data_IF_270747986228
#
_entry.id   IF_270747986228
#
_cell.length_a   1.000
_cell.length_b   1.000
_cell.length_c   1.000
_cell.angle_alpha   90.00
_cell.angle_beta   90.00
_cell.angle_gamma   90.00
#
_symmetry.space_group_name_H-M   'P 1'
#
loop_
_entity.id
_entity.type
_entity.pdbx_description
1 polymer ?
#
# COMPACT_ATOMS: atom_id res chain seq x y z
N UNK A 1 -12.33 12.45 -12.23
CA UNK A 1 -12.80 12.05 -10.92
C UNK A 1 -11.98 10.65 -10.98
N UNK A 2 -10.46 10.69 -10.38
CA UNK A 2 -10.03 9.25 -9.94
C UNK A 2 -11.36 8.49 -8.90
N UNK A 3 -11.64 7.36 -9.19
CA UNK A 3 -12.30 6.96 -8.13
C UNK A 3 -10.91 6.13 -6.59
N UNK A 4 -11.45 6.20 -5.62
CA UNK A 4 -10.57 5.58 -4.58
C UNK A 4 -9.99 4.28 -5.02
N UNK A 5 -10.71 3.31 -5.20
CA UNK A 5 -10.12 2.29 -5.81
C UNK A 5 -9.47 2.22 -7.25
N UNK A 6 -9.55 3.38 -7.81
CA UNK A 6 -8.24 3.70 -8.98
C UNK A 6 -7.18 3.98 -8.39
N UNK A 7 -7.01 4.91 -7.57
CA UNK A 7 -5.65 5.63 -6.44
C UNK A 7 -5.30 4.24 -5.82
N UNK A 8 -5.93 3.35 -5.20
CA UNK A 8 -5.54 2.21 -4.84
C UNK A 8 -4.55 0.83 -5.15
N UNK A 9 -5.32 1.05 -6.53
CA UNK A 9 -4.21 -0.29 -7.40
C UNK A 9 -3.59 0.64 -8.26
N UNK A 10 -3.74 2.48 -8.57
CA UNK A 10 -2.16 2.97 -8.99
C UNK A 10 -1.40 2.77 -8.05
N UNK A 11 -1.39 3.12 -7.11
CA UNK A 11 -0.46 3.17 -5.71
C UNK A 11 0.36 1.73 -5.59
N UNK A 12 -0.82 0.56 -5.70
CA UNK A 12 -0.05 -0.82 -5.62
C UNK A 12 1.16 -1.11 -7.08
N UNK A 13 0.53 -0.90 -8.14
CA UNK A 13 0.90 -1.23 -9.52
C UNK A 13 1.93 -0.61 -9.75
N UNK A 14 1.98 0.40 -9.60
CA UNK A 14 2.95 1.52 -9.44
C UNK A 14 4.63 1.30 -8.26
N UNK A 15 4.48 0.15 -7.50
CA UNK A 15 5.15 0.30 -6.14
C UNK A 15 5.45 1.11 -5.15
N UNK A 16 4.24 2.05 -5.75
CA UNK A 16 4.01 3.54 -4.10
C UNK A 16 3.82 3.02 -2.97
N UNK A 17 2.99 2.30 -3.01
CA UNK A 17 2.43 1.40 -1.88
C UNK A 17 3.75 1.32 -1.22
N UNK A 18 4.32 0.38 -1.62
CA UNK A 18 5.47 -0.57 -0.67
C UNK A 18 6.50 0.78 -0.81
N UNK A 19 6.71 1.64 -1.46
CA UNK A 19 7.30 3.13 -0.79
C UNK A 19 7.20 3.81 0.23
N UNK A 20 5.46 3.94 0.45
CA UNK A 20 4.78 4.53 1.53
C UNK A 20 5.05 3.63 2.60
N UNK A 21 4.89 2.59 2.88
CA UNK A 21 5.37 1.41 3.67
C UNK A 21 6.21 1.43 4.47
N UNK A 22 7.62 1.72 3.43
CA UNK A 22 8.85 1.39 4.25
C UNK A 22 9.46 2.72 4.12
N UNK A 23 8.75 4.20 3.82
CA UNK A 23 8.82 5.56 4.29
C UNK A 23 8.31 5.41 5.50
N UNK A 24 7.14 4.87 5.83
CA UNK A 24 6.33 5.08 7.09
C UNK A 24 6.87 4.13 8.19
N UNK A 25 7.73 2.94 8.04
CA UNK A 25 8.67 2.57 8.81
C UNK A 25 9.92 2.54 9.37
N UNK A 26 10.52 3.59 8.08
CA UNK A 26 11.64 4.40 8.29
C UNK A 26 11.39 5.50 9.40
N UNK A 27 10.41 6.20 9.28
CA UNK A 27 10.41 7.32 9.98
C UNK A 27 9.86 6.77 11.63
N UNK A 28 8.95 5.76 12.02
CA UNK A 28 9.06 5.08 13.28
C UNK A 28 10.19 4.60 13.78
N UNK A 29 11.18 4.03 12.77
CA UNK A 29 12.24 3.39 13.36
C UNK A 29 13.49 4.43 13.74
N UNK A 30 12.83 5.38 13.01
CA UNK A 30 14.27 6.88 13.25
C UNK A 30 13.78 7.51 14.17
N UNK A 31 12.40 7.46 14.65
CA UNK A 31 12.03 8.44 15.83
C UNK A 31 12.33 8.38 16.61
N UNK A 32 12.99 9.27 17.25
CA UNK A 32 13.76 8.80 18.96
C UNK A 32 12.89 9.42 20.15
N UNK A 33 11.62 9.52 19.90
CA UNK A 33 10.53 10.10 20.70
C UNK A 33 11.10 11.38 20.98
N UNK A 34 10.06 11.80 21.99
CA UNK A 34 10.15 13.03 23.01
C UNK A 34 11.40 13.06 23.34
N UNK A 35 12.39 14.03 22.68
CA UNK A 35 13.32 14.65 24.30
C UNK A 35 12.82 14.78 25.51
N UNK A 36 13.44 14.05 26.81
CA UNK A 36 12.92 14.21 27.72
C UNK A 36 13.54 15.08 28.48
N UNK A 37 12.94 16.23 28.38
CA UNK A 37 13.82 17.55 29.02
C UNK A 37 12.86 17.44 30.42
N UNK A 38 13.24 16.20 31.01
CA UNK A 38 13.41 16.58 32.94
C UNK A 38 14.97 16.51 33.10
N UNK A 39 15.53 17.80 32.73
CA UNK A 39 16.75 17.95 33.53
C UNK A 39 16.26 18.53 35.00
N UNK A 40 16.15 17.10 35.70
CA UNK A 40 16.31 17.51 37.26
C UNK A 40 14.91 16.98 38.33
N UNK A 41 15.24 15.63 38.46
CA UNK A 41 14.14 15.28 39.37
C UNK A 41 13.88 13.79 39.36
N UNK A 42 15.20 12.88 40.54
CA UNK A 42 15.28 11.59 41.09
C UNK A 42 15.39 10.96 39.99
N UNK A 43 16.57 10.33 40.59
CA UNK A 43 16.92 9.18 39.19
C UNK A 43 15.73 7.88 39.38
N UNK A 44 14.94 7.95 38.17
CA UNK A 44 14.22 6.56 38.07
C UNK A 44 14.71 5.13 38.19
N UNK A 45 15.00 4.76 39.34
CA UNK A 45 15.79 3.48 39.49
C UNK A 45 15.36 2.33 39.07
N UNK A 46 14.06 1.91 38.62
CA UNK A 46 13.42 0.84 37.94
C UNK A 46 13.45 1.63 36.52
N UNK A 47 13.55 1.96 36.27
CA UNK A 47 12.92 2.71 34.38
C UNK A 47 14.08 1.48 33.54
N UNK A 48 13.60 0.14 33.41
CA UNK A 48 14.27 -0.78 31.86
C UNK A 48 14.54 -0.36 30.93
N UNK A 49 15.36 0.71 30.30
CA UNK A 49 15.49 0.54 29.06
C UNK A 49 15.51 -0.69 28.19
N UNK A 50 14.12 -0.12 27.22
CA UNK A 50 14.18 -1.48 26.36
C UNK A 50 13.79 -1.17 25.02
N UNK A 51 14.80 -0.69 24.44
CA UNK A 51 14.54 0.10 23.06
C UNK A 51 13.63 -0.55 21.92
N UNK A 52 14.62 -1.72 22.04
CA UNK A 52 13.96 -2.96 20.69
C UNK A 52 12.39 -3.15 21.25
N UNK A 53 11.99 -3.53 22.27
CA UNK A 53 10.49 -3.76 22.52
C UNK A 53 9.82 -2.31 22.53
N UNK A 54 10.05 -1.08 22.63
CA UNK A 54 9.75 0.19 22.57
C UNK A 54 9.48 0.75 20.99
N UNK A 55 10.03 0.30 19.87
CA UNK A 55 10.67 0.24 18.77
C UNK A 55 9.43 -0.55 17.84
N UNK A 56 9.33 -1.97 18.57
CA UNK A 56 8.03 -3.27 18.30
C UNK A 56 7.20 -2.69 18.60
N UNK A 57 6.76 -1.87 19.57
CA UNK A 57 5.14 -1.52 20.08
C UNK A 57 5.25 -0.01 19.13
N UNK A 58 6.06 0.59 19.09
CA UNK A 58 5.19 1.83 18.35
C UNK A 58 4.99 0.78 16.94
N UNK A 59 5.97 0.60 16.04
CA UNK A 59 5.13 -0.55 14.67
C UNK A 59 4.40 -0.96 14.59
N UNK A 60 4.05 -1.71 15.59
CA UNK A 60 2.60 -2.54 15.49
C UNK A 60 1.32 -1.37 15.89
N UNK A 61 1.86 -1.01 16.78
CA UNK A 61 1.06 0.81 17.23
C UNK A 61 0.44 1.29 16.16
N UNK A 62 1.27 1.91 15.23
CA UNK A 62 0.80 2.89 13.96
C UNK A 62 -0.22 2.63 13.42
N UNK A 63 -1.31 3.00 13.44
CA UNK A 63 -2.77 2.78 12.89
C UNK A 63 -2.71 3.16 11.15
N UNK A 64 -1.69 4.04 10.57
CA UNK A 64 -1.58 4.61 9.37
C UNK A 64 -0.64 3.16 8.18
N UNK A 65 0.56 2.99 9.18
CA UNK A 65 1.44 1.62 8.87
C UNK A 65 0.39 0.23 8.47
N UNK A 66 -0.13 -0.11 9.95
CA UNK A 66 -1.04 -0.96 9.52
C UNK A 66 -2.13 -0.92 8.63
N UNK A 67 -3.02 0.33 7.70
CA UNK A 67 -3.76 0.69 7.30
C UNK A 67 -3.15 0.49 5.79
N UNK A 68 -1.89 0.56 5.58
CA UNK A 68 -1.04 0.46 4.42
C UNK A 68 -0.83 -0.58 3.86
N UNK A 69 0.32 -1.28 4.95
CA UNK A 69 0.02 -2.67 4.98
C UNK A 69 -1.31 -3.90 4.17
N UNK A 70 -2.81 -3.70 5.19
CA UNK A 70 -3.44 -4.55 5.16
C UNK A 70 -4.23 -3.96 3.36
N UNK A 71 -4.12 -2.64 2.90
CA UNK A 71 -4.36 -2.38 1.62
C UNK A 71 -4.13 -3.10 0.81
N UNK A 72 -2.16 -3.47 0.95
CA UNK A 72 -1.43 -4.17 0.26
C UNK A 72 -1.95 -5.31 0.26
N UNK A 73 -1.99 -6.27 1.32
CA UNK A 73 -2.27 -7.51 1.29
C UNK A 73 -3.78 -7.58 0.90
N UNK A 74 -4.52 -7.02 1.20
CA UNK A 74 -6.09 -6.91 0.53
C UNK A 74 -6.01 -7.13 -1.08
N UNK A 75 -5.18 -6.38 -1.84
CA UNK A 75 -5.39 -6.03 -3.42
C UNK A 75 -4.62 -7.13 -3.79
N UNK A 76 -3.47 -7.71 -3.00
CA UNK A 76 -2.23 -8.54 -3.10
C UNK A 76 -3.44 -10.08 -3.59
N UNK A 77 -4.43 -10.42 -2.69
CA UNK A 77 -5.10 -11.25 -1.76
C UNK A 77 -6.27 -11.66 -2.66
N UNK A 78 -6.78 -10.50 -3.45
CA UNK A 78 -8.16 -10.53 -4.54
C UNK A 78 -7.74 -10.42 -5.65
N UNK A 79 -6.65 -9.72 -6.16
CA UNK A 79 -6.01 -10.00 -6.95
C UNK A 79 -5.52 -11.29 -7.73
N UNK A 80 -4.98 -11.82 -6.64
CA UNK A 80 -4.72 -13.14 -7.18
C UNK A 80 -6.23 -13.86 -7.51
N UNK A 81 -7.06 -13.49 -7.55
CA UNK A 81 -8.14 -14.44 -7.59
C UNK A 81 -8.60 -14.56 -8.95
N UNK A 82 -8.17 -13.03 -9.51
CA UNK A 82 -8.81 -13.28 -11.12
C UNK A 82 -8.15 -14.22 -12.08
N UNK A 83 -8.36 -14.85 -13.77
CA UNK A 83 -7.60 -15.48 -14.57
C UNK A 83 -6.43 -13.81 -14.37
N UNK A 84 -5.19 -14.90 -15.24
CA UNK A 84 -4.04 -14.54 -14.91
C UNK A 84 -3.68 -13.48 -16.27
N UNK A 85 -4.68 -13.40 -17.04
CA UNK A 85 -4.87 -12.38 -18.21
C UNK A 85 -5.19 -11.10 -17.79
N UNK A 86 -6.35 -11.03 -17.04
CA UNK A 86 -6.66 -9.86 -16.12
C UNK A 86 -6.25 -9.56 -15.46
N UNK A 87 -5.18 -10.23 -14.91
CA UNK A 87 -4.43 -9.75 -13.47
C UNK A 87 -3.02 -8.78 -14.85
N UNK A 88 -2.92 -9.18 -15.55
CA UNK A 88 -1.81 -8.71 -16.38
C UNK A 88 -2.23 -7.56 -17.05
N UNK A 89 -3.39 -7.26 -17.50
CA UNK A 89 -3.93 -6.28 -18.00
C UNK A 89 -4.31 -5.24 -17.75
N UNK A 90 -4.96 -5.73 -15.89
CA UNK A 90 -5.03 -4.46 -15.47
C UNK A 90 -3.47 -4.14 -14.66
N UNK A 91 -2.69 -4.72 -14.46
CA UNK A 91 -1.01 -4.55 -14.06
C UNK A 91 -0.35 -3.57 -14.80
N UNK A 92 -0.36 -3.86 -16.15
CA UNK A 92 -0.13 -2.87 -17.38
C UNK A 92 -0.80 -1.38 -17.13
N UNK A 93 -1.90 -1.56 -17.46
CA UNK A 93 -2.73 -0.12 -17.16
C UNK A 93 -2.52 0.61 -15.96
N UNK A 94 -2.30 -0.14 -14.83
CA UNK A 94 -1.99 0.88 -13.57
C UNK A 94 -0.45 1.02 -13.28
N UNK A 95 0.46 0.50 -13.97
CA UNK A 95 1.78 0.77 -13.52
C UNK A 95 2.25 2.14 -13.92
N UNK A 96 1.77 2.92 -15.27
CA UNK A 96 2.09 4.34 -14.77
C UNK A 96 0.50 5.00 -15.96
N UNK A 97 0.59 6.04 -15.36
CA UNK A 97 -0.18 7.51 -15.72
C UNK A 97 -0.81 7.44 -17.40
N UNK A 98 0.77 7.15 -18.13
CA UNK A 98 1.06 6.98 -19.28
C UNK A 98 0.41 6.05 -20.09
N UNK A 99 0.26 4.99 -19.95
CA UNK A 99 -0.56 3.73 -20.30
C UNK A 99 -2.19 4.32 -20.76
N UNK A 100 -2.25 3.92 -22.08
CA UNK A 100 -3.53 4.28 -22.62
C UNK A 100 -4.30 2.98 -22.72
N UNK A 101 -5.84 2.27 -22.80
CA UNK A 101 -6.03 1.38 -23.39
C UNK A 101 -6.03 1.22 -24.53
N UNK A 102 -5.30 1.95 -25.69
CA UNK A 102 -4.83 1.77 -27.01
C UNK A 102 -3.71 0.86 -26.80
N UNK A 103 -2.81 1.19 -25.84
CA UNK A 103 -1.33 0.77 -25.72
C UNK A 103 -1.88 -0.94 -25.03
N UNK A 104 -2.78 -0.96 -24.41
CA UNK A 104 -3.26 -2.15 -23.52
C UNK A 104 -3.68 -2.90 -24.65
N UNK A 105 -4.60 -2.71 -25.96
CA UNK A 105 -5.23 -3.90 -26.74
C UNK A 105 -4.21 -3.84 -27.21
N UNK A 106 -2.92 -2.83 -27.79
CA UNK A 106 -1.77 -3.48 -28.64
C UNK A 106 -1.50 -4.76 -27.76
N UNK A 107 -0.80 -4.16 -26.58
CA UNK A 107 -0.13 -4.98 -26.32
C UNK A 107 -0.47 -6.76 -25.85
N UNK A 108 -1.65 -6.69 -24.91
CA UNK A 108 -2.38 -8.13 -24.93
C UNK A 108 -3.36 -8.48 -26.10
N UNK A 109 -3.38 -7.87 -27.87
CA UNK A 109 -4.19 -8.42 -28.77
C UNK A 109 -5.42 -8.59 -28.65
N UNK A 110 -6.27 -7.31 -27.53
CA UNK A 110 -7.17 -7.30 -27.19
C UNK A 110 -8.03 -6.47 -27.79
N UNK A 111 -9.26 -6.28 -28.21
CA UNK A 111 -10.43 -4.97 -27.60
C UNK A 111 -9.75 -3.99 -26.97
N UNK A 112 -10.00 -2.91 -27.04
CA UNK A 112 -9.98 -1.46 -26.13
C UNK A 112 -11.25 -2.34 -25.43
N UNK A 113 -12.28 -2.70 -25.67
CA UNK A 113 -13.52 -2.42 -24.80
C UNK A 113 -13.42 -3.86 -24.04
N UNK A 114 -12.80 -4.87 -24.52
CA UNK A 114 -12.91 -6.03 -23.36
C UNK A 114 -11.60 -5.63 -22.53
N UNK A 115 -10.56 -5.14 -22.67
CA UNK A 115 -9.39 -4.16 -21.42
C UNK A 115 -10.15 -3.71 -20.33
N UNK A 116 -10.93 -2.85 -21.10
CA UNK A 116 -12.11 -2.05 -19.78
C UNK A 116 -13.13 -2.71 -19.48
N UNK A 117 -13.71 -3.82 -19.97
CA UNK A 117 -14.43 -4.71 -19.02
C UNK A 117 -13.68 -5.49 -18.21
N UNK A 118 -12.60 -5.95 -18.45
CA UNK A 118 -11.84 -6.55 -17.35
C UNK A 118 -11.12 -6.22 -16.26
N UNK A 119 -10.82 -4.76 -16.29
CA UNK A 119 -11.21 -4.15 -15.35
C UNK A 119 -11.40 -3.28 -14.63
N UNK A 120 -12.96 -3.34 -15.13
CA UNK A 120 -14.08 -2.88 -14.45
C UNK A 120 -14.77 -4.08 -13.61
N UNK A 121 -14.78 -5.20 -14.33
CA UNK A 121 -14.65 -6.67 -13.12
C UNK A 121 -13.99 -6.55 -12.06
N UNK A 122 -12.18 -6.21 -12.28
CA UNK A 122 -11.58 -6.09 -11.26
C UNK A 122 -11.92 -5.41 -10.10
N UNK A 123 -12.08 -4.20 -10.28
CA UNK A 123 -12.74 -3.24 -10.03
C UNK A 123 -13.89 -3.02 -9.01
N UNK A 124 -15.16 -3.61 -9.16
CA UNK A 124 -16.47 -3.86 -8.69
C UNK A 124 -16.16 -5.11 -7.88
N UNK A 125 -15.08 -5.78 -7.65
CA UNK A 125 -15.25 -6.74 -6.85
C UNK A 125 -14.39 -6.49 -5.63
N UNK A 126 -13.16 -5.19 -5.98
CA UNK A 126 -12.17 -4.34 -5.09
C UNK A 126 -13.12 -3.69 -4.45
N UNK A 127 -13.79 -2.75 -5.10
CA UNK A 127 -14.75 -1.85 -4.18
C UNK A 127 -15.54 -2.39 -3.15
N UNK A 128 -16.24 -3.71 -3.15
CA UNK A 128 -17.12 -4.92 -2.22
C UNK A 128 -16.20 -4.83 -1.09
N UNK A 129 -15.01 -5.38 -0.91
CA UNK A 129 -14.27 -5.91 -0.05
C UNK A 129 -13.02 -4.64 0.38
N UNK A 130 -12.66 -3.13 -0.22
CA UNK A 130 -11.43 -2.30 -0.14
C UNK A 130 -12.79 -0.96 0.83
#
# INVERSE_FOLDING_TARGET
MADRIDSILRDYFSGRLDLRIKQREYELRSDRGPTDENIGGGKALNKHARPLDDMMIRLESDKTLQTLVKQKEDVERWIATFEPDKQKVVRYYYASKSVTWVKVAQQFHISERTAISWRTEVKHILGAVL
#
